data_IF_276452894395
#
_entry.id   IF_276452894395
#
_cell.length_a   1.000
_cell.length_b   1.000
_cell.length_c   1.000
_cell.angle_alpha   90.00
_cell.angle_beta   90.00
_cell.angle_gamma   90.00
#
_symmetry.space_group_name_H-M   'P 1'
#
loop_
_entity.id
_entity.type
_entity.pdbx_description
1 polymer ?
#
# COMPACT_ATOMS: atom_id res chain seq x y z
N UNK A 1 -35.29 4.12 35.03
CA UNK A 1 -34.92 3.02 35.15
C UNK A 1 -35.72 1.69 34.66
N UNK A 2 -35.86 1.10 33.32
CA UNK A 2 -36.51 0.35 33.27
C UNK A 2 -36.60 -0.96 34.80
N UNK A 3 -37.60 -1.79 34.78
CA UNK A 3 -37.44 -2.66 36.10
C UNK A 3 -37.53 -4.26 35.71
N UNK A 4 -37.65 -4.29 34.18
CA UNK A 4 -37.54 -5.65 33.68
C UNK A 4 -36.44 -6.33 33.65
N UNK A 5 -36.01 -7.77 34.00
CA UNK A 5 -34.46 -8.72 33.60
C UNK A 5 -34.23 -8.95 32.17
N UNK A 6 -33.85 -7.98 31.84
CA UNK A 6 -33.04 -7.49 30.24
C UNK A 6 -32.57 -9.26 30.07
N UNK A 7 -31.93 -9.94 30.93
CA UNK A 7 -31.14 -11.10 30.63
C UNK A 7 -32.23 -12.60 30.07
N UNK A 8 -33.60 -12.12 30.34
CA UNK A 8 -35.01 -13.05 29.56
C UNK A 8 -35.93 -12.36 28.78
N UNK A 9 -35.25 -11.32 28.36
CA UNK A 9 -35.95 -10.21 27.51
C UNK A 9 -36.19 -10.77 26.19
N UNK A 10 -37.15 -11.26 25.49
CA UNK A 10 -37.31 -11.34 23.96
C UNK A 10 -38.08 -10.04 23.20
N UNK A 11 -37.81 -9.53 22.60
CA UNK A 11 -38.37 -8.39 21.37
C UNK A 11 -38.76 -9.37 20.19
N UNK A 12 -40.11 -9.50 19.63
CA UNK A 12 -40.38 -9.95 18.27
C UNK A 12 -40.90 -8.76 17.55
N UNK A 13 -40.81 -8.88 16.61
CA UNK A 13 -40.95 -8.01 15.30
C UNK A 13 -42.02 -8.71 14.22
N UNK A 14 -43.67 -8.47 13.98
CA UNK A 14 -44.28 -9.51 13.60
C UNK A 14 -44.70 -8.39 12.29
N UNK A 15 -44.10 -7.15 11.75
CA UNK A 15 -44.36 -6.36 10.92
C UNK A 15 -43.93 -5.49 9.64
N UNK A 16 -42.85 -6.84 9.25
CA UNK A 16 -42.09 -6.85 7.76
C UNK A 16 -42.89 -6.20 6.45
N UNK A 17 -42.20 -4.94 6.16
CA UNK A 17 -42.92 -4.83 4.60
C UNK A 17 -41.94 -5.03 3.56
N UNK A 18 -42.43 -5.21 2.65
CA UNK A 18 -41.72 -5.53 0.65
C UNK A 18 -41.12 -4.07 0.58
N UNK A 19 -39.93 -4.22 -0.18
CA UNK A 19 -39.65 -3.19 -0.32
C UNK A 19 -40.17 -2.64 -2.20
N UNK A 20 -41.35 -1.71 -1.85
CA UNK A 20 -42.11 -1.47 -3.47
C UNK A 20 -42.13 0.06 -3.30
N UNK A 21 -42.66 0.11 -5.15
CA UNK A 21 -42.53 1.31 -4.98
C UNK A 21 -43.85 2.08 -4.38
N UNK A 22 -43.55 3.31 -3.69
CA UNK A 22 -44.81 3.93 -3.11
C UNK A 22 -44.97 3.52 -1.70
N UNK A 23 -44.11 2.40 -1.41
CA UNK A 23 -44.79 1.86 0.11
C UNK A 23 -43.16 2.15 0.81
N UNK A 24 -41.97 3.04 0.40
CA UNK A 24 -41.10 3.06 0.90
C UNK A 24 -40.92 4.04 2.35
N UNK A 25 -40.35 4.03 3.33
CA UNK A 25 -40.27 4.53 4.24
C UNK A 25 -39.80 6.19 4.09
N UNK A 26 -40.37 6.96 4.86
CA UNK A 26 -39.96 8.26 5.17
C UNK A 26 -38.94 9.04 5.06
N UNK A 27 -38.08 10.19 4.10
CA UNK A 27 -36.64 10.29 4.29
C UNK A 27 -36.47 10.54 5.21
N UNK A 28 -35.11 9.57 6.19
CA UNK A 28 -34.66 9.66 7.25
C UNK A 28 -35.43 8.74 8.40
N UNK A 29 -36.18 8.04 8.00
CA UNK A 29 -37.10 7.04 8.99
C UNK A 29 -36.12 5.72 9.12
N UNK A 30 -35.92 5.65 10.11
CA UNK A 30 -34.91 4.07 10.82
C UNK A 30 -35.54 3.20 10.73
N UNK A 31 -35.20 2.19 9.80
CA UNK A 31 -35.69 0.99 9.57
C UNK A 31 -34.66 -0.07 9.98
N UNK A 32 -34.87 -1.36 10.54
CA UNK A 32 -34.82 -2.70 10.53
C UNK A 32 -34.53 -3.20 9.24
N UNK A 33 -33.47 -3.55 8.44
CA UNK A 33 -33.70 -4.42 7.32
C UNK A 33 -33.09 -5.86 7.22
N UNK A 34 -34.03 -5.94 6.95
CA UNK A 34 -33.35 -7.92 6.25
C UNK A 34 -32.99 -7.52 4.76
N UNK A 35 -31.63 -8.23 4.43
CA UNK A 35 -31.06 -8.70 3.48
C UNK A 35 -31.31 -9.39 2.75
N UNK A 36 -31.08 -9.33 1.02
CA UNK A 36 -31.49 -10.81 0.19
C UNK A 36 -30.89 -12.15 0.43
N UNK A 37 -29.25 -11.54 1.18
CA UNK A 37 -28.79 -13.09 1.10
C UNK A 37 -29.34 -13.59 2.55
N UNK A 38 -30.34 -13.40 3.85
CA UNK A 38 -30.74 -12.92 4.77
C UNK A 38 -30.05 -12.85 6.14
N UNK A 39 -29.41 -11.62 5.87
CA UNK A 39 -28.58 -10.98 7.03
C UNK A 39 -29.52 -9.64 7.40
N UNK A 40 -29.41 -9.56 8.72
CA UNK A 40 -30.34 -8.43 9.27
C UNK A 40 -29.05 -6.95 9.70
N UNK A 41 -29.76 -5.82 9.30
CA UNK A 41 -28.83 -4.72 9.68
C UNK A 41 -30.06 -3.40 10.06
N UNK A 42 -29.70 -2.69 10.05
CA UNK A 42 -30.37 -0.80 10.34
C UNK A 42 -29.45 -0.14 9.41
N UNK A 43 -30.89 1.14 9.25
CA UNK A 43 -30.32 2.07 8.41
C UNK A 43 -31.38 3.53 8.23
N UNK A 44 -30.80 4.24 7.80
CA UNK A 44 -32.06 4.86 7.73
C UNK A 44 -32.20 5.47 6.06
N UNK A 45 -33.55 5.15 5.65
CA UNK A 45 -33.83 5.87 4.08
C UNK A 45 -33.24 7.08 3.57
N UNK A 46 -32.53 7.00 2.65
CA UNK A 46 -32.18 8.04 1.39
C UNK A 46 -32.69 7.53 0.15
N UNK A 47 -34.37 8.51 -0.37
CA UNK A 47 -34.30 8.39 -1.78
C UNK A 47 -33.72 8.99 -3.02
N UNK A 48 -32.96 8.67 -3.87
CA UNK A 48 -32.71 9.17 -5.01
C UNK A 48 -32.99 8.95 -6.15
N UNK A 49 -34.24 8.42 -6.22
CA UNK A 49 -34.80 9.04 -7.72
C UNK A 49 -35.36 10.41 -7.67
N UNK A 50 -36.16 10.67 -8.59
CA UNK A 50 -36.58 11.89 -9.31
C UNK A 50 -38.42 11.39 -9.31
N UNK A 51 -38.79 10.61 -8.37
CA UNK A 51 -40.20 10.51 -7.96
C UNK A 51 -40.91 9.87 -9.50
N UNK A 52 -40.20 10.16 -10.70
CA UNK A 52 -40.98 9.51 -11.70
C UNK A 52 -41.04 7.96 -12.38
N UNK A 53 -40.11 7.33 -11.90
CA UNK A 53 -39.63 5.94 -12.07
C UNK A 53 -40.41 4.95 -11.49
N UNK A 54 -40.69 3.94 -12.19
CA UNK A 54 -41.82 2.63 -11.56
C UNK A 54 -40.28 1.76 -10.90
N UNK A 55 -39.18 2.27 -10.71
CA UNK A 55 -37.85 1.59 -9.83
C UNK A 55 -37.68 2.70 -8.12
N UNK A 56 -37.80 1.14 -7.09
CA UNK A 56 -37.22 1.57 -6.00
C UNK A 56 -35.68 2.01 -6.17
N UNK A 57 -35.04 3.46 -6.02
CA UNK A 57 -34.14 4.06 -6.47
C UNK A 57 -33.96 4.81 -5.18
N UNK A 58 -32.97 4.19 -4.08
CA UNK A 58 -32.31 4.82 -3.37
C UNK A 58 -31.29 3.98 -2.16
N UNK A 59 -31.05 4.12 -0.99
CA UNK A 59 -30.23 3.82 -0.14
C UNK A 59 -30.57 3.72 1.65
N UNK A 60 -30.58 2.77 1.94
CA UNK A 60 -30.08 2.71 3.19
C UNK A 60 -28.98 3.38 4.22
N UNK A 61 -28.52 4.41 4.46
CA UNK A 61 -27.62 5.14 5.10
C UNK A 61 -27.16 4.22 6.89
N UNK A 62 -26.49 3.86 6.31
CA UNK A 62 -25.71 3.22 7.86
C UNK A 62 -24.30 3.86 8.48
N UNK A 63 -24.50 4.93 9.64
CA UNK A 63 -23.53 5.30 10.09
C UNK A 63 -22.84 6.45 9.54
N UNK A 64 -21.69 6.90 9.60
CA UNK A 64 -21.17 8.01 9.06
C UNK A 64 -20.38 7.72 7.80
N UNK A 65 -20.25 6.03 7.03
CA UNK A 65 -19.89 6.33 5.83
C UNK A 65 -20.23 5.29 4.45
N UNK A 66 -21.28 3.92 5.34
CA UNK A 66 -21.62 2.80 4.87
C UNK A 66 -22.96 2.68 4.00
N UNK A 67 -23.59 1.78 3.42
CA UNK A 67 -24.89 2.75 2.53
C UNK A 67 -25.07 1.05 1.91
N UNK A 68 -26.07 0.65 1.74
CA UNK A 68 -27.00 -0.43 1.67
C UNK A 68 -27.63 0.33 0.41
N UNK A 69 -28.07 -0.31 -0.67
CA UNK A 69 -28.77 0.00 -2.10
C UNK A 69 -29.87 -0.82 -1.52
N UNK A 70 -30.69 0.22 -2.19
CA UNK A 70 -32.29 -0.55 -1.98
C UNK A 70 -32.26 -1.79 -2.97
N UNK A 71 -32.03 -2.28 -3.76
CA UNK A 71 -31.76 -3.83 -4.19
C UNK A 71 -31.16 -4.65 -3.78
N UNK A 72 -30.64 -4.20 -2.53
CA UNK A 72 -30.48 -5.66 -1.92
C UNK A 72 -30.96 -5.84 -0.70
N UNK A 73 -31.89 -5.15 -0.15
CA UNK A 73 -33.10 -5.44 0.76
C UNK A 73 -34.08 -5.93 -0.04
N UNK A 74 -34.20 -6.92 0.97
CA UNK A 74 -35.37 -8.45 0.78
C UNK A 74 -37.26 -7.61 1.29
N UNK A 75 -36.49 -7.05 2.46
CA UNK A 75 -37.73 -6.79 3.57
C UNK A 75 -37.12 -5.92 4.35
N UNK A 76 -38.44 -5.12 4.92
CA UNK A 76 -37.71 -3.95 6.13
C UNK A 76 -38.76 -3.48 7.23
N UNK A 77 -38.28 -2.66 8.18
CA UNK A 77 -39.42 -2.70 9.43
C UNK A 77 -39.15 -1.05 9.86
N UNK A 78 -39.91 -0.23 9.82
CA UNK A 78 -39.90 1.20 10.94
C UNK A 78 -39.74 0.84 12.17
N UNK A 79 -38.57 1.48 12.55
CA UNK A 79 -38.61 1.47 14.23
C UNK A 79 -39.17 2.80 15.25
N UNK A 80 -39.46 3.86 14.34
CA UNK A 80 -39.87 4.75 15.01
C UNK A 80 -41.62 4.93 15.39
N UNK A 81 -42.18 3.60 14.96
CA UNK A 81 -43.29 3.64 15.29
C UNK A 81 -43.38 3.22 17.19
N UNK A 82 -43.04 2.56 17.58
CA UNK A 82 -42.52 1.90 18.72
C UNK A 82 -41.54 2.50 19.97
N UNK A 83 -42.54 2.17 20.84
CA UNK A 83 -41.81 2.78 22.60
C UNK A 83 -42.33 1.34 23.13
N UNK A 84 -40.78 0.75 23.91
CA UNK A 84 -41.14 -0.16 24.74
C UNK A 84 -41.70 0.64 26.28
N UNK A 85 -41.20 1.95 26.54
CA UNK A 85 -41.01 2.18 27.86
C UNK A 85 -42.37 1.39 28.89
N UNK A 86 -43.71 1.32 28.36
CA UNK A 86 -44.99 0.91 29.49
C UNK A 86 -44.60 -0.37 29.49
N UNK A 87 -43.96 -1.09 28.49
CA UNK A 87 -44.02 -2.58 28.75
C UNK A 87 -42.73 -3.18 29.50
N UNK A 88 -41.84 -2.11 30.06
CA UNK A 88 -40.62 -2.62 30.72
C UNK A 88 -40.76 -1.78 32.63
N UNK A 89 -41.26 -1.60 32.56
CA UNK A 89 -41.90 -0.94 33.92
C UNK A 89 -42.32 -2.06 34.66
N UNK A 90 -42.27 -3.27 34.38
CA UNK A 90 -43.18 -4.54 35.26
C UNK A 90 -42.03 -5.47 34.96
N UNK A 91 -42.03 -6.20 36.48
CA UNK A 91 -40.72 -7.01 36.47
C UNK A 91 -40.89 -8.21 36.06
N UNK A 92 -42.34 -8.70 35.49
CA UNK A 92 -42.89 -10.21 35.02
C UNK A 92 -42.88 -9.63 33.77
N UNK A 93 -42.04 -9.19 32.83
CA UNK A 93 -42.46 -8.75 31.57
C UNK A 93 -41.12 -9.31 31.18
N UNK A 94 -41.28 -10.82 30.57
CA UNK A 94 -39.61 -11.94 29.46
C UNK A 94 -40.02 -11.63 28.29
N UNK A 95 -41.61 -11.16 27.65
CA UNK A 95 -41.48 -11.27 25.95
C UNK A 95 -42.67 -10.07 25.65
N UNK A 96 -41.91 -9.17 24.38
CA UNK A 96 -42.75 -8.12 24.09
C UNK A 96 -42.51 -8.07 22.44
N UNK A 97 -44.07 -8.63 22.39
CA UNK A 97 -44.76 -8.48 20.88
C UNK A 97 -44.63 -7.15 20.12
N UNK A 98 -43.90 -6.25 19.38
CA UNK A 98 -43.76 -5.00 19.09
C UNK A 98 -44.52 -4.61 17.15
N UNK A 99 -45.21 -5.73 16.85
CA UNK A 99 -46.28 -6.17 15.93
C UNK A 99 -47.55 -6.31 16.14
N UNK A 100 -48.40 -6.43 15.28
CA UNK A 100 -50.15 -7.15 15.60
C UNK A 100 -49.50 -8.71 15.11
N UNK A 101 -50.16 -9.32 15.81
CA UNK A 101 -50.00 -10.98 15.87
C UNK A 101 -50.93 -11.35 14.35
N UNK A 102 -50.37 -11.86 13.78
CA UNK A 102 -50.96 -12.71 12.35
C UNK A 102 -50.41 -14.26 12.26
N UNK A 103 -51.06 -14.45 11.77
CA UNK A 103 -50.93 -16.39 11.47
C UNK A 103 -49.68 -16.58 10.24
N UNK A 104 -49.64 -15.70 9.69
CA UNK A 104 -48.35 -15.70 8.53
C UNK A 104 -47.74 -14.83 8.75
N UNK A 105 -47.12 -13.80 10.04
CA UNK A 105 -46.21 -12.85 9.84
C UNK A 105 -44.95 -13.28 9.93
N UNK A 106 -44.20 -12.41 8.76
CA UNK A 106 -42.78 -13.10 8.81
C UNK A 106 -42.02 -12.11 10.23
N UNK A 107 -41.41 -12.89 10.60
CA UNK A 107 -40.82 -12.44 12.31
C UNK A 107 -39.77 -11.85 12.46
N UNK A 108 -38.72 -11.23 12.67
CA UNK A 108 -37.51 -10.92 13.62
C UNK A 108 -37.70 -11.22 15.19
N UNK A 109 -37.25 -12.49 15.82
CA UNK A 109 -36.69 -12.17 17.24
C UNK A 109 -35.34 -12.25 17.60
N UNK A 110 -35.14 -10.85 18.82
CA UNK A 110 -34.14 -10.81 19.42
C UNK A 110 -34.35 -11.11 20.26
N UNK A 111 -33.42 -11.29 21.11
CA UNK A 111 -32.96 -12.33 22.48
C UNK A 111 -31.86 -11.78 23.35
N UNK A 112 -31.35 -12.10 24.12
CA UNK A 112 -29.70 -12.31 25.08
C UNK A 112 -29.46 -10.53 25.09
N UNK A 113 -30.13 -9.93 25.35
CA UNK A 113 -30.10 -8.31 25.21
C UNK A 113 -29.03 -8.68 26.38
N UNK A 114 -27.85 -7.22 26.61
CA UNK A 114 -26.75 -7.03 27.33
C UNK A 114 -27.00 -5.46 27.63
N UNK A 115 -26.10 -5.46 29.21
CA UNK A 115 -26.22 -3.96 29.45
C UNK A 115 -24.73 -3.35 29.37
N UNK A 116 -24.54 -1.86 29.13
CA UNK A 116 -23.58 -1.62 28.73
C UNK A 116 -23.39 -1.12 30.34
N UNK A 117 -23.75 -0.92 31.11
CA UNK A 117 -23.90 -0.82 32.72
C UNK A 117 -22.93 -1.36 33.39
N UNK A 118 -23.71 -2.99 33.09
CA UNK A 118 -22.30 -4.08 33.42
C UNK A 118 -21.05 -4.24 32.79
N UNK A 119 -20.43 -3.31 31.53
CA UNK A 119 -19.54 -3.63 31.17
C UNK A 119 -19.57 -4.34 29.83
N UNK A 120 -20.62 -4.52 29.83
CA UNK A 120 -21.09 -5.84 28.33
C UNK A 120 -21.18 -4.71 27.02
N UNK A 121 -19.91 -4.28 26.42
CA UNK A 121 -19.80 -3.80 25.29
C UNK A 121 -19.74 -4.45 23.74
N UNK A 122 -20.30 -3.84 22.82
CA UNK A 122 -20.33 -4.46 21.52
C UNK A 122 -18.99 -4.28 20.69
N UNK A 123 -18.64 -5.25 19.66
CA UNK A 123 -17.32 -5.29 19.12
C UNK A 123 -17.49 -3.86 18.54
N UNK A 124 -16.22 -3.29 18.04
CA UNK A 124 -15.79 -2.58 16.91
C UNK A 124 -16.77 -2.71 15.96
N UNK A 125 -17.49 -2.13 15.24
CA UNK A 125 -18.00 -2.04 13.86
C UNK A 125 -19.01 -2.91 14.27
N UNK A 126 -19.97 -3.73 14.99
CA UNK A 126 -20.99 -4.36 15.59
C UNK A 126 -21.88 -3.57 15.11
N UNK A 127 -22.82 -4.08 13.75
CA UNK A 127 -24.54 -4.11 13.92
C UNK A 127 -24.99 -4.46 14.65
N UNK A 128 -26.02 -3.71 15.70
CA UNK A 128 -26.71 -3.42 16.93
C UNK A 128 -28.20 -2.85 17.00
N UNK A 129 -29.07 -4.00 17.54
CA UNK A 129 -30.03 -3.00 18.33
C UNK A 129 -29.92 -3.00 19.21
N UNK A 130 -31.23 -1.74 19.63
CA UNK A 130 -30.42 -0.94 21.32
C UNK A 130 -32.24 -0.85 21.56
N UNK A 131 -32.37 -0.69 22.78
CA UNK A 131 -33.21 -0.28 23.93
C UNK A 131 -32.61 1.19 24.52
N UNK A 132 -33.49 2.51 24.08
CA UNK A 132 -33.03 3.39 25.01
C UNK A 132 -33.03 3.41 26.64
N UNK A 133 -32.70 4.46 27.13
CA UNK A 133 -33.07 4.22 28.59
C UNK A 133 -34.94 5.57 28.42
N UNK A 134 -34.72 5.55 27.71
CA UNK A 134 -36.01 6.44 27.37
C UNK A 134 -37.21 5.22 26.79
N UNK A 135 -36.80 4.55 26.58
CA UNK A 135 -37.90 2.94 26.07
C UNK A 135 -37.63 3.03 24.38
N UNK A 136 -37.06 4.10 24.03
CA UNK A 136 -37.17 4.31 22.11
C UNK A 136 -36.35 3.02 21.64
N UNK A 137 -37.26 2.55 20.79
CA UNK A 137 -35.89 1.39 19.92
C UNK A 137 -35.05 2.23 18.82
N UNK A 138 -34.04 1.63 18.93
CA UNK A 138 -33.03 2.07 17.98
C UNK A 138 -32.17 1.05 16.90
N UNK A 139 -31.56 1.12 15.88
CA UNK A 139 -30.39 -0.03 15.49
C UNK A 139 -29.40 0.85 15.04
N UNK A 140 -27.86 0.37 14.93
CA UNK A 140 -26.54 1.25 14.20
C UNK A 140 -25.74 0.07 14.31
N UNK A 141 -24.68 1.02 13.99
CA UNK A 141 -22.75 0.62 14.12
C UNK A 141 -22.52 1.14 15.50
N UNK A 142 -22.15 0.42 16.17
CA UNK A 142 -20.75 0.29 17.42
C UNK A 142 -19.66 0.89 16.45
N UNK A 143 -18.81 1.71 17.30
CA UNK A 143 -17.80 2.46 16.72
C UNK A 143 -17.27 2.97 18.22
N UNK A 144 -15.63 2.44 18.86
CA UNK A 144 -15.42 2.74 19.91
C UNK A 144 -14.21 3.98 20.19
N UNK A 145 -14.52 5.01 20.77
CA UNK A 145 -13.36 6.40 20.69
C UNK A 145 -12.66 5.70 21.85
N UNK A 146 -11.23 6.43 21.59
CA UNK A 146 -9.99 5.89 21.89
C UNK A 146 -10.59 6.41 23.65
N UNK A 147 -11.19 7.05 24.18
CA UNK A 147 -11.29 7.18 25.63
C UNK A 147 -12.29 6.31 26.36
N UNK A 148 -12.23 4.83 25.32
CA UNK A 148 -13.45 3.81 26.17
C UNK A 148 -14.99 3.99 26.51
N UNK A 149 -14.99 5.78 26.03
CA UNK A 149 -16.66 5.68 26.18
C UNK A 149 -16.82 5.67 24.24
N UNK A 150 -17.29 4.68 24.00
CA UNK A 150 -17.47 4.35 22.57
C UNK A 150 -19.06 5.10 21.98
N UNK A 151 -19.36 5.52 20.78
CA UNK A 151 -20.66 5.47 20.43
C UNK A 151 -21.59 5.07 19.27
N UNK A 152 -22.62 4.96 19.29
CA UNK A 152 -23.56 4.79 17.99
C UNK A 152 -23.79 5.30 17.07
N UNK A 153 -23.01 5.18 16.26
CA UNK A 153 -23.22 6.44 15.28
C UNK A 153 -24.24 6.69 13.95
N UNK A 154 -25.21 7.52 14.48
CA UNK A 154 -26.51 7.56 13.64
C UNK A 154 -25.92 8.83 12.12
N UNK A 155 -26.88 8.57 11.24
CA UNK A 155 -26.71 9.92 10.03
C UNK A 155 -27.47 9.90 9.82
N UNK A 156 -28.47 11.12 8.97
CA UNK A 156 -28.12 12.43 9.01
C UNK A 156 -28.58 13.46 9.78
N UNK A 157 -28.79 13.64 11.17
CA UNK A 157 -28.78 14.54 11.79
C UNK A 157 -27.09 14.20 12.98
N UNK A 158 -26.74 15.32 13.71
CA UNK A 158 -25.52 14.95 14.64
C UNK A 158 -25.97 14.82 15.94
N UNK A 159 -26.52 13.13 15.94
CA UNK A 159 -26.59 12.53 17.27
C UNK A 159 -26.03 11.39 17.40
N UNK A 160 -25.00 11.10 17.91
CA UNK A 160 -23.99 9.96 19.08
C UNK A 160 -25.14 9.97 20.14
N UNK A 161 -25.44 8.88 20.03
CA UNK A 161 -25.94 8.59 21.52
C UNK A 161 -24.91 7.95 22.47
N UNK A 162 -24.55 8.79 23.06
CA UNK A 162 -23.79 8.68 24.30
C UNK A 162 -24.30 7.31 25.34
N UNK A 163 -22.70 6.41 25.75
CA UNK A 163 -23.58 5.13 25.85
C UNK A 163 -24.56 5.27 27.65
N UNK A 164 -24.77 6.43 28.14
CA UNK A 164 -25.29 6.93 29.16
C UNK A 164 -26.93 7.12 28.32
N UNK A 165 -26.90 7.11 27.19
CA UNK A 165 -28.67 6.75 26.75
C UNK A 165 -28.89 5.39 26.41
N UNK A 166 -28.05 4.63 26.05
CA UNK A 166 -28.77 3.28 25.93
C UNK A 166 -28.74 2.18 27.34
N UNK A 167 -29.56 1.78 27.62
CA UNK A 167 -30.36 0.57 28.44
C UNK A 167 -29.62 -0.48 28.26
N UNK A 168 -29.89 -1.14 27.08
CA UNK A 168 -29.21 -2.30 26.80
C UNK A 168 -29.44 -2.67 24.77
N UNK A 169 -28.92 -3.62 24.59
CA UNK A 169 -28.69 -4.03 23.49
C UNK A 169 -28.23 -5.25 23.47
N UNK A 170 -28.38 -5.60 21.62
CA UNK A 170 -28.50 -7.31 21.42
C UNK A 170 -28.05 -7.08 20.12
N UNK A 171 -27.21 -7.90 19.64
CA UNK A 171 -26.69 -8.14 17.98
C UNK A 171 -27.81 -8.15 17.10
N UNK A 172 -27.31 -7.59 15.94
CA UNK A 172 -28.01 -8.17 14.66
C UNK A 172 -27.40 -9.36 14.14
N UNK A 173 -27.92 -10.60 13.64
CA UNK A 173 -27.31 -11.92 14.04
C UNK A 173 -26.57 -11.75 12.07
N UNK A 174 -25.22 -12.04 12.31
CA UNK A 174 -24.25 -12.41 11.07
C UNK A 174 -24.08 -11.82 10.40
N UNK A 175 -23.16 -10.13 10.18
CA UNK A 175 -22.16 -10.19 9.15
C UNK A 175 -21.52 -11.23 8.93
N UNK A 176 -20.93 -11.71 7.72
CA UNK A 176 -20.14 -12.79 7.28
C UNK A 176 -18.76 -12.67 7.35
N UNK A 177 -18.25 -10.73 7.54
CA UNK A 177 -17.33 -10.78 8.03
C UNK A 177 -16.90 -11.42 9.36
N UNK A 178 -17.27 -11.11 10.40
CA UNK A 178 -17.41 -11.42 12.36
C UNK A 178 -16.98 -12.81 11.73
N UNK A 179 -17.97 -13.55 11.21
CA UNK A 179 -17.65 -15.02 11.37
C UNK A 179 -16.30 -15.81 10.73
N UNK A 180 -16.02 -14.78 9.55
CA UNK A 180 -14.61 -15.30 9.28
C UNK A 180 -13.58 -14.59 9.89
N UNK A 181 -13.71 -13.85 10.82
CA UNK A 181 -12.71 -12.86 11.77
C UNK A 181 -12.38 -13.85 12.70
N UNK A 182 -13.46 -14.42 13.09
CA UNK A 182 -13.40 -15.00 14.37
C UNK A 182 -12.96 -17.14 13.74
N UNK A 183 -13.17 -17.24 12.59
CA UNK A 183 -12.54 -18.49 12.13
C UNK A 183 -11.32 -18.39 12.18
N UNK A 184 -10.47 -17.07 11.37
CA UNK A 184 -9.07 -16.60 11.39
C UNK A 184 -8.74 -16.76 12.64
N UNK A 185 -9.12 -16.07 13.30
CA UNK A 185 -8.66 -16.07 15.46
C UNK A 185 -8.45 -17.51 15.54
N UNK A 186 -9.50 -18.39 15.37
CA UNK A 186 -9.06 -19.83 15.96
C UNK A 186 -8.32 -20.07 15.24
N UNK A 187 -8.29 -20.48 13.98
CA UNK A 187 -6.88 -20.68 12.96
C UNK A 187 -5.67 -20.07 13.39
N UNK A 188 -5.69 -18.96 13.69
CA UNK A 188 -4.22 -18.15 14.37
C UNK A 188 -4.15 -19.02 15.84
N UNK A 189 -5.05 -18.84 16.50
CA UNK A 189 -5.03 -19.52 17.89
C UNK A 189 -4.02 -20.79 18.21
N UNK A 190 -5.00 -21.88 17.10
CA UNK A 190 -4.33 -22.59 16.82
C UNK A 190 -3.17 -23.04 16.44
N UNK A 191 -2.69 -22.83 15.20
CA UNK A 191 -1.13 -22.22 14.37
C UNK A 191 -0.35 -21.86 15.57
N UNK A 192 -0.92 -20.93 16.58
CA UNK A 192 0.22 -20.39 17.16
C UNK A 192 0.60 -21.87 18.65
N UNK A 193 -0.32 -22.45 18.76
CA UNK A 193 -0.40 -23.49 19.57
C UNK A 193 0.30 -24.91 19.23
N UNK A 194 -0.05 -25.18 18.23
CA UNK A 194 1.07 -26.05 17.15
C UNK A 194 2.85 -25.31 17.29
N UNK A 195 2.97 -24.12 16.75
CA UNK A 195 3.86 -23.77 16.98
C UNK A 195 4.73 -23.40 17.61
N UNK A 196 4.08 -23.66 18.59
CA UNK A 196 5.03 -23.42 20.18
C UNK A 196 5.78 -24.46 20.95
N UNK A 197 5.59 -25.39 20.33
CA UNK A 197 6.12 -26.74 20.32
C UNK A 197 7.06 -27.48 18.82
N UNK A 198 7.27 -26.76 18.07
CA UNK A 198 7.74 -27.27 17.02
C UNK A 198 8.33 -28.50 16.90
N UNK A 199 7.86 -29.63 16.06
CA UNK A 199 9.01 -30.96 16.10
C UNK A 199 9.80 -30.82 14.80
N UNK A 200 11.39 -31.39 15.27
CA UNK A 200 12.55 -31.29 14.17
C UNK A 200 12.31 -32.59 13.57
N UNK A 201 12.93 -32.33 12.33
CA UNK A 201 13.34 -33.57 11.64
C UNK A 201 14.33 -33.72 11.49
N UNK A 202 14.66 -34.98 11.83
CA UNK A 202 16.38 -35.10 11.82
C UNK A 202 16.87 -35.27 11.28
N UNK A 203 16.61 -35.75 9.41
CA UNK A 203 17.17 -35.64 8.46
C UNK A 203 17.38 -33.76 7.68
N UNK A 204 16.90 -33.44 7.91
CA UNK A 204 16.42 -31.97 7.33
C UNK A 204 17.28 -31.24 8.34
N UNK A 205 16.95 -30.97 9.63
CA UNK A 205 17.35 -30.51 10.86
C UNK A 205 19.46 -31.28 11.01
N UNK A 206 19.73 -31.81 10.28
CA UNK A 206 21.14 -32.50 11.19
C UNK A 206 21.85 -32.02 12.03
N UNK A 207 21.91 -30.38 11.85
CA UNK A 207 23.17 -29.70 12.34
C UNK A 207 22.12 -28.66 13.55
N UNK A 208 21.24 -29.23 13.97
CA UNK A 208 20.32 -28.12 14.66
C UNK A 208 19.30 -27.27 13.76
N UNK A 209 18.61 -26.11 14.88
CA UNK A 209 17.75 -25.35 14.03
C UNK A 209 18.33 -23.73 14.34
N UNK A 210 19.86 -23.27 14.36
CA UNK A 210 20.16 -22.66 13.92
C UNK A 210 21.00 -22.61 12.66
N UNK A 211 19.70 -21.67 11.89
CA UNK A 211 19.94 -21.12 10.57
C UNK A 211 21.58 -20.41 9.77
N UNK A 212 22.72 -20.09 11.07
CA UNK A 212 23.92 -19.53 10.81
C UNK A 212 24.86 -21.06 10.44
N UNK A 213 24.34 -22.05 10.96
CA UNK A 213 25.46 -23.40 10.63
C UNK A 213 25.49 -24.03 9.41
N UNK A 214 23.71 -23.52 8.45
CA UNK A 214 24.01 -24.12 7.45
C UNK A 214 24.80 -22.79 6.21
N UNK A 215 24.70 -21.50 6.27
CA UNK A 215 25.27 -20.51 6.09
C UNK A 215 26.49 -20.69 5.99
N UNK A 216 26.77 -21.34 7.44
CA UNK A 216 28.78 -21.34 7.81
C UNK A 216 29.00 -22.33 6.79
N UNK A 217 28.16 -23.78 6.45
CA UNK A 217 28.63 -24.53 5.75
C UNK A 217 28.57 -24.42 3.87
N UNK A 218 27.54 -23.93 3.70
CA UNK A 218 27.69 -23.72 2.69
C UNK A 218 28.57 -22.43 1.93
N UNK A 219 28.96 -21.72 2.70
CA UNK A 219 30.16 -20.66 2.63
C UNK A 219 31.68 -21.63 2.60
N UNK A 220 32.02 -22.56 3.57
CA UNK A 220 32.93 -23.00 3.47
C UNK A 220 32.88 -24.34 2.26
N UNK A 221 32.03 -24.74 1.19
CA UNK A 221 31.34 -25.08 0.05
C UNK A 221 31.90 -23.79 -0.86
N UNK A 222 31.35 -22.91 -0.91
CA UNK A 222 31.69 -21.57 -1.95
C UNK A 222 33.11 -20.90 -2.14
N UNK A 223 34.27 -21.04 -0.50
CA UNK A 223 34.92 -20.82 -0.63
C UNK A 223 35.86 -21.47 -1.27
N UNK A 224 36.02 -22.37 -2.13
CA UNK A 224 37.00 -23.22 -3.19
C UNK A 224 37.18 -22.40 -4.30
N UNK A 225 35.78 -21.91 -4.63
CA UNK A 225 35.51 -21.44 -5.69
C UNK A 225 35.84 -19.99 -5.80
N UNK A 226 35.43 -19.41 -4.91
CA UNK A 226 35.00 -17.88 -4.68
C UNK A 226 36.10 -17.81 -3.00
N UNK A 227 37.50 -17.33 -2.91
CA UNK A 227 38.05 -17.41 -1.85
C UNK A 227 37.12 -16.10 -0.86
N UNK A 228 36.82 -15.16 -1.57
CA UNK A 228 35.96 -14.05 -0.74
C UNK A 228 35.11 -14.10 -0.53
N UNK A 229 34.00 -15.35 -0.11
CA UNK A 229 32.54 -15.72 0.04
C UNK A 229 32.95 -15.51 1.85
N UNK A 230 31.38 -14.77 2.17
CA UNK A 230 31.43 -14.86 3.33
C UNK A 230 29.74 -14.89 3.94
N UNK A 231 29.60 -15.23 4.97
CA UNK A 231 27.80 -15.18 5.20
C UNK A 231 27.17 -14.07 5.32
N UNK A 232 28.32 -12.87 5.32
CA UNK A 232 27.03 -11.91 5.21
C UNK A 232 27.11 -11.42 3.77
N UNK A 233 28.20 -11.72 2.86
CA UNK A 233 27.64 -11.20 1.64
C UNK A 233 26.51 -12.44 1.18
N UNK A 234 26.83 -13.99 1.59
CA UNK A 234 25.28 -14.33 1.13
C UNK A 234 24.24 -14.31 1.24
N UNK A 235 24.09 -13.34 2.70
CA UNK A 235 23.00 -12.90 2.94
C UNK A 235 22.57 -11.52 2.59
N UNK A 236 23.37 -10.84 1.73
CA UNK A 236 22.78 -9.45 0.85
C UNK A 236 21.20 -9.86 0.05
N UNK A 237 21.71 -11.32 -0.77
CA UNK A 237 20.22 -11.68 -1.23
C UNK A 237 19.00 -11.96 -0.08
N UNK A 238 17.98 -12.11 -0.22
CA UNK A 238 16.27 -12.91 0.75
C UNK A 238 17.12 -13.56 1.54
N UNK A 239 17.36 -13.50 2.78
CA UNK A 239 17.76 -14.45 3.82
C UNK A 239 16.44 -15.55 3.95
N UNK A 240 17.07 -16.93 4.41
CA UNK A 240 16.52 -17.99 4.53
C UNK A 240 16.65 -18.13 6.24
N UNK A 241 15.55 -18.55 6.55
CA UNK A 241 15.68 -18.57 8.63
C UNK A 241 15.04 -20.42 8.54
N UNK A 242 15.57 -20.36 9.51
CA UNK A 242 14.81 -21.38 10.53
C UNK A 242 13.36 -21.02 11.10
N UNK A 243 12.13 -21.79 11.14
CA UNK A 243 11.19 -20.84 11.52
C UNK A 243 9.98 -22.00 11.88
N UNK A 244 8.99 -21.73 12.81
CA UNK A 244 7.98 -23.06 13.13
C UNK A 244 6.80 -23.06 11.73
N UNK A 245 6.28 -23.81 11.33
CA UNK A 245 4.92 -23.82 10.40
C UNK A 245 4.37 -24.93 10.66
N UNK A 246 2.97 -24.71 11.00
CA UNK A 246 1.96 -26.13 11.16
C UNK A 246 2.59 -27.08 11.93
N UNK A 247 3.48 -26.83 12.98
CA UNK A 247 3.77 -27.46 13.99
C UNK A 247 5.79 -27.95 13.83
N UNK A 248 6.40 -27.80 12.81
CA UNK A 248 7.43 -28.17 12.39
C UNK A 248 7.99 -27.03 12.29
N UNK A 249 9.60 -27.46 12.35
CA UNK A 249 10.67 -26.46 11.86
C UNK A 249 10.61 -26.54 10.30
N UNK A 250 10.93 -25.66 9.80
CA UNK A 250 10.99 -25.49 8.14
C UNK A 250 12.16 -24.68 7.74
N UNK A 251 12.83 -24.55 6.86
CA UNK A 251 13.86 -23.81 5.84
C UNK A 251 12.51 -22.57 5.56
N UNK A 252 12.58 -21.52 5.18
CA UNK A 252 11.91 -20.42 4.39
C UNK A 252 12.32 -19.12 4.95
N UNK A 253 11.28 -18.37 3.49
CA UNK A 253 11.98 -17.02 3.43
C UNK A 253 11.16 -16.04 4.50
N UNK A 254 11.30 -15.10 5.09
CA UNK A 254 10.81 -14.06 5.77
C UNK A 254 9.76 -12.99 4.70
N UNK A 255 8.81 -13.07 4.43
CA UNK A 255 7.67 -12.55 3.56
C UNK A 255 7.55 -11.39 3.90
N UNK A 256 7.48 -10.86 5.53
CA UNK A 256 6.94 -9.96 5.66
C UNK A 256 6.17 -10.39 7.13
N UNK A 257 5.21 -9.25 7.53
CA UNK A 257 4.35 -9.73 8.43
C UNK A 257 2.86 -9.34 7.70
N UNK A 258 1.60 -10.12 7.87
CA UNK A 258 0.45 -10.33 7.20
C UNK A 258 -0.73 -10.45 8.50
N UNK A 259 -0.93 -9.71 8.95
CA UNK A 259 -2.41 -9.53 9.46
C UNK A 259 -1.29 -9.96 11.42
N UNK A 260 -0.25 -9.38 11.54
CA UNK A 260 0.57 -9.52 12.74
C UNK A 260 1.43 -10.58 12.53
N UNK A 261 1.01 -11.82 11.56
CA UNK A 261 2.42 -12.77 12.04
C UNK A 261 3.21 -12.91 10.96
N UNK A 262 4.59 -13.26 11.16
CA UNK A 262 5.34 -13.85 9.81
C UNK A 262 4.86 -14.57 8.96
N UNK A 263 4.87 -14.20 7.54
CA UNK A 263 4.59 -15.33 6.33
C UNK A 263 5.63 -15.74 6.25
N UNK A 264 5.96 -17.08 6.71
CA UNK A 264 7.40 -17.88 6.04
C UNK A 264 6.90 -18.87 4.18
N UNK A 265 7.44 -18.40 3.93
CA UNK A 265 7.75 -19.24 2.45
C UNK A 265 8.80 -20.58 2.48
N UNK A 266 7.97 -21.55 2.66
CA UNK A 266 8.69 -22.42 3.23
C UNK A 266 9.65 -23.32 1.93
N UNK A 267 11.00 -23.39 1.66
CA UNK A 267 11.68 -24.26 1.02
C UNK A 267 11.45 -25.73 0.73
N UNK A 268 10.84 -26.05 -0.48
CA UNK A 268 10.49 -27.69 -0.58
C UNK A 268 11.22 -28.34 -1.39
N UNK A 269 12.38 -27.64 -1.76
CA UNK A 269 12.90 -28.94 -2.97
C UNK A 269 13.97 -29.78 -2.76
N UNK A 270 13.93 -30.39 -0.61
CA UNK A 270 14.58 -31.15 -0.53
C UNK A 270 14.46 -31.56 0.70
N UNK A 271 14.87 -32.72 0.69
CA UNK A 271 14.80 -33.66 2.26
C UNK A 271 16.11 -33.64 3.31
N UNK A 272 17.08 -33.40 3.39
CA UNK A 272 18.11 -33.34 3.93
C UNK A 272 18.94 -32.01 3.98
N UNK A 273 19.58 -31.86 5.03
CA UNK A 273 20.28 -30.95 5.73
C UNK A 273 21.56 -30.43 4.20
N UNK A 274 21.76 -31.61 3.77
CA UNK A 274 22.73 -31.31 2.62
C UNK A 274 22.42 -30.64 1.47
N UNK A 275 21.06 -30.86 0.87
CA UNK A 275 20.37 -30.58 -0.14
C UNK A 275 20.25 -29.10 -0.09
N UNK A 276 20.03 -28.68 1.19
CA UNK A 276 19.69 -27.31 1.53
C UNK A 276 20.95 -26.62 1.35
N UNK A 277 22.27 -27.22 2.07
CA UNK A 277 23.54 -26.24 1.81
C UNK A 277 23.91 -26.30 0.46
N UNK A 278 23.56 -27.25 -0.14
CA UNK A 278 23.66 -27.05 -1.85
C UNK A 278 23.10 -26.23 -2.23
N UNK A 279 21.60 -25.89 -2.10
CA UNK A 279 20.68 -25.02 -3.18
C UNK A 279 21.13 -23.51 -2.32
N UNK A 280 21.40 -23.48 -1.04
CA UNK A 280 22.22 -21.96 -0.58
C UNK A 280 22.97 -21.35 -1.71
N UNK A 281 23.84 -22.72 -1.43
CA UNK A 281 25.93 -22.47 -2.55
C UNK A 281 24.71 -21.83 -3.75
N UNK A 282 23.94 -22.78 -4.32
CA UNK A 282 23.31 -22.44 -5.69
C UNK A 282 22.93 -21.03 -5.73
N UNK A 283 21.69 -20.78 -4.78
CA UNK A 283 21.22 -19.48 -4.57
C UNK A 283 21.84 -18.06 -4.46
N UNK A 284 22.64 -18.39 -3.54
CA UNK A 284 23.79 -17.27 -3.57
C UNK A 284 25.02 -16.84 -4.17
N UNK A 285 25.29 -17.87 -5.33
CA UNK A 285 26.48 -17.63 -6.11
C UNK A 285 26.51 -16.78 -6.69
N UNK A 286 25.42 -16.36 -7.20
CA UNK A 286 25.89 -14.94 -8.40
C UNK A 286 25.77 -13.84 -7.10
N UNK A 287 25.49 -13.92 -6.43
CA UNK A 287 25.39 -12.69 -4.66
C UNK A 287 26.81 -12.68 -4.94
N UNK A 288 27.56 -13.97 -4.06
CA UNK A 288 28.61 -13.62 -3.76
C UNK A 288 29.92 -13.59 -5.14
N UNK A 289 29.83 -14.22 -6.17
CA UNK A 289 30.69 -13.89 -7.17
C UNK A 289 30.67 -12.27 -7.65
N UNK A 290 29.18 -12.29 -8.03
CA UNK A 290 29.45 -10.31 -7.76
C UNK A 290 30.04 -9.43 -7.00
N UNK A 291 30.32 -9.82 -5.85
CA UNK A 291 31.03 -9.19 -4.76
C UNK A 291 32.46 -9.40 -4.26
N UNK A 292 33.17 -9.70 -5.78
CA UNK A 292 34.62 -9.80 -5.60
C UNK A 292 35.60 -8.22 -4.94
N UNK A 293 36.05 -8.72 -4.20
CA UNK A 293 36.94 -7.06 -3.98
C UNK A 293 37.85 -6.37 -4.88
N UNK A 294 38.22 -7.52 -5.47
CA UNK A 294 39.63 -7.49 -6.71
C UNK A 294 38.64 -6.51 -7.66
N UNK A 295 37.64 -7.04 -8.16
CA UNK A 295 36.71 -6.49 -9.14
C UNK A 295 36.15 -4.83 -8.62
N UNK A 296 35.64 -5.12 -7.47
CA UNK A 296 34.87 -3.81 -6.50
C UNK A 296 36.10 -2.47 -6.67
N UNK A 297 36.96 -3.12 -5.73
CA UNK A 297 37.54 -2.05 -5.70
C UNK A 297 38.53 -2.16 -6.30
N UNK A 298 39.35 -2.54 -7.51
CA UNK A 298 40.06 -2.35 -8.38
C UNK A 298 41.18 -0.94 -8.48
N UNK A 299 41.13 0.14 -8.03
CA UNK A 299 41.45 1.07 -8.06
C UNK A 299 41.61 1.53 -6.56
N UNK A 300 41.63 0.41 -5.56
CA UNK A 300 42.35 0.36 -3.82
C UNK A 300 41.37 0.71 -2.92
N UNK A 301 41.53 0.78 -1.99
CA UNK A 301 40.49 1.27 -0.61
C UNK A 301 40.67 2.65 0.29
N UNK A 302 41.51 3.44 -1.42
CA UNK A 302 41.00 5.08 -0.73
C UNK A 302 40.22 5.61 -1.84
N UNK A 303 38.90 6.07 -1.22
CA UNK A 303 38.19 6.61 -2.31
C UNK A 303 37.93 7.94 -3.03
N UNK A 304 39.55 8.30 -2.80
CA UNK A 304 39.71 9.44 -3.70
C UNK A 304 40.08 9.07 -5.75
N UNK A 305 40.89 7.82 -5.30
CA UNK A 305 41.02 7.39 -6.87
C UNK A 305 39.71 7.41 -7.90
N UNK A 306 38.34 6.87 -7.25
CA UNK A 306 37.53 6.49 -7.62
C UNK A 306 36.76 8.27 -8.20
N UNK A 307 36.03 8.89 -6.96
CA UNK A 307 35.70 10.08 -6.99
C UNK A 307 36.52 11.30 -8.04
N UNK A 308 37.65 11.03 -8.10
CA UNK A 308 38.60 12.33 -9.23
C UNK A 308 38.31 11.73 -11.16
N UNK A 309 38.58 10.11 -10.71
CA UNK A 309 37.97 9.77 -11.92
C UNK A 309 36.35 9.85 -12.44
N UNK A 310 35.51 9.75 -11.58
CA UNK A 310 33.95 10.59 -11.91
C UNK A 310 34.25 11.89 -12.15
N UNK A 311 34.98 13.02 -11.32
CA UNK A 311 34.53 14.53 -11.93
C UNK A 311 36.02 14.83 -12.93
N UNK A 312 36.68 14.06 -13.45
CA UNK A 312 37.60 14.33 -14.67
C UNK A 312 36.52 13.73 -15.76
N UNK A 313 35.70 12.87 -15.66
CA UNK A 313 34.87 12.37 -16.68
C UNK A 313 33.73 13.73 -17.23
N UNK A 314 32.92 13.87 -15.73
CA UNK A 314 31.86 14.92 -15.46
C UNK A 314 32.23 16.19 -16.56
N UNK A 315 33.59 16.44 -15.48
CA UNK A 315 33.94 17.91 -15.95
C UNK A 315 34.27 17.71 -17.28
N UNK A 316 34.88 16.97 -18.48
CA UNK A 316 35.16 17.03 -19.37
C UNK A 316 33.74 17.73 -20.79
N UNK A 317 32.42 16.81 -19.86
CA UNK A 317 31.25 17.27 -20.79
C UNK A 317 30.41 18.64 -20.12
N UNK A 318 30.88 18.83 -18.49
CA UNK A 318 30.04 20.38 -17.60
C UNK A 318 31.15 20.84 -17.69
N UNK A 319 31.76 21.73 -18.33
CA UNK A 319 32.98 22.61 -18.00
C UNK A 319 33.22 23.76 -17.09
N UNK A 320 31.77 23.82 -17.05
CA UNK A 320 31.42 24.84 -15.41
C UNK A 320 31.10 24.29 -14.23
N UNK A 321 31.38 22.39 -14.27
CA UNK A 321 31.14 22.19 -12.96
C UNK A 321 32.14 22.26 -12.11
N UNK A 322 32.08 22.51 -10.73
CA UNK A 322 33.47 22.81 -9.61
C UNK A 322 33.04 21.84 -8.46
N UNK A 323 34.02 21.56 -8.03
CA UNK A 323 33.81 20.61 -6.43
C UNK A 323 32.99 21.52 -5.88
N UNK A 324 32.78 22.28 -5.36
CA UNK A 324 32.26 23.11 -4.22
C UNK A 324 30.65 22.68 -5.01
N UNK A 325 30.32 22.30 -6.12
CA UNK A 325 28.63 22.10 -6.14
C UNK A 325 28.46 20.82 -5.83
N UNK A 326 29.51 19.92 -5.27
CA UNK A 326 29.15 18.40 -4.85
C UNK A 326 28.43 18.84 -3.63
N UNK A 327 27.46 18.23 -3.33
CA UNK A 327 26.87 18.19 -1.82
C UNK A 327 26.81 16.40 -1.83
N UNK A 328 27.62 15.68 -1.90
CA UNK A 328 27.42 14.28 -1.83
C UNK A 328 28.89 13.54 -1.04
N UNK A 329 28.75 13.49 -0.18
CA UNK A 329 30.46 12.53 0.10
C UNK A 329 29.84 10.94 0.34
N UNK A 330 31.27 10.39 -0.62
CA UNK A 330 31.26 8.96 -0.64
C UNK A 330 32.45 8.53 0.11
N UNK A 331 32.33 7.39 0.84
CA UNK A 331 33.57 6.67 1.35
C UNK A 331 33.59 4.69 1.04
N UNK A 332 34.77 4.23 1.68
CA UNK A 332 34.73 2.85 1.42
C UNK A 332 34.73 2.72 3.45
N UNK A 333 33.68 2.10 3.71
CA UNK A 333 33.38 1.92 5.06
C UNK A 333 32.81 0.08 5.14
N UNK A 334 32.90 0.15 6.34
CA UNK A 334 32.58 -1.58 6.87
C UNK A 334 31.02 -1.53 7.34
N UNK A 335 30.45 -1.87 6.66
CA UNK A 335 29.06 -2.26 6.18
C UNK A 335 28.90 -3.83 6.72
N UNK A 336 27.94 -4.37 7.63
CA UNK A 336 27.65 -5.31 8.65
C UNK A 336 28.86 -6.37 8.26
N UNK A 337 29.78 -6.03 8.50
CA UNK A 337 31.46 -7.49 8.17
C UNK A 337 32.02 -7.45 7.02
N UNK A 338 31.26 -6.31 5.68
CA UNK A 338 31.94 -6.41 4.31
C UNK A 338 32.60 -5.12 3.91
N UNK A 339 32.94 -4.30 3.18
CA UNK A 339 33.80 -3.73 2.91
C UNK A 339 32.34 -3.72 1.50
N UNK A 340 32.58 -2.04 2.29
CA UNK A 340 31.05 -1.24 1.39
C UNK A 340 31.63 0.23 0.45
N UNK A 341 31.31 0.34 -0.54
CA UNK A 341 31.14 1.81 -1.27
C UNK A 341 29.36 2.39 -0.11
N UNK A 342 30.18 3.59 0.33
CA UNK A 342 28.93 4.05 1.21
C UNK A 342 28.68 5.85 0.26
N UNK A 343 27.01 6.60 0.39
CA UNK A 343 27.07 8.11 0.19
C UNK A 343 26.48 8.25 1.82
N UNK A 344 26.65 9.38 1.71
CA UNK A 344 25.41 10.27 2.66
C UNK A 344 25.22 11.94 1.94
N UNK A 345 24.51 12.34 2.48
CA UNK A 345 24.13 13.86 1.79
C UNK A 345 24.53 15.12 2.64
N UNK A 346 25.13 15.54 2.45
CA UNK A 346 25.38 17.25 3.21
C UNK A 346 24.74 17.65 4.24
N UNK A 347 23.44 17.15 4.12
CA UNK A 347 22.23 18.16 5.00
C UNK A 347 21.66 17.08 5.95
N UNK A 348 22.59 16.03 6.18
CA UNK A 348 22.28 14.87 7.34
C UNK A 348 21.15 13.70 7.24
N UNK A 349 21.15 14.13 5.54
CA UNK A 349 20.33 12.82 5.01
C UNK A 349 20.43 11.43 5.29
N UNK A 350 20.01 10.42 5.14
CA UNK A 350 20.36 8.56 5.47
C UNK A 350 22.08 8.43 4.71
N UNK A 351 22.27 7.74 5.28
CA UNK A 351 23.33 6.80 4.68
C UNK A 351 23.58 5.35 3.89
N UNK A 352 23.88 5.61 2.82
CA UNK A 352 23.48 4.31 2.00
C UNK A 352 24.70 3.45 1.31
N UNK A 353 23.97 2.18 1.00
CA UNK A 353 25.20 1.43 0.62
C UNK A 353 24.96 1.73 -1.05
N UNK A 354 26.28 1.76 -1.95
CA UNK A 354 26.08 1.79 -3.00
C UNK A 354 26.38 0.32 -3.14
N UNK A 355 25.62 -0.55 -3.68
CA UNK A 355 25.58 -2.10 -3.89
C UNK A 355 26.33 -2.01 -5.44
N UNK A 356 27.40 -1.90 -5.72
CA UNK A 356 28.05 -1.76 -7.16
C UNK A 356 28.88 -3.12 -6.99
N UNK A 357 28.79 -3.95 -8.01
CA UNK A 357 29.83 -5.01 -8.32
C UNK A 357 31.00 -4.88 -8.71
N UNK A 358 31.02 -3.60 -9.67
CA UNK A 358 32.15 -3.29 -9.76
C UNK A 358 33.00 -1.57 -9.69
N UNK A 359 34.50 -1.20 -9.51
CA UNK A 359 34.59 0.13 -9.82
C UNK A 359 33.88 0.86 -10.67
N UNK A 360 33.68 0.64 -12.32
CA UNK A 360 33.54 1.44 -13.40
C UNK A 360 31.60 1.97 -12.93
N UNK A 361 31.17 0.74 -12.44
CA UNK A 361 29.76 0.79 -12.40
C UNK A 361 29.32 1.83 -10.92
N UNK A 362 30.46 1.89 -9.72
CA UNK A 362 30.09 2.65 -8.79
C UNK A 362 31.17 4.40 -9.31
N UNK A 363 32.14 4.19 -10.34
CA UNK A 363 32.16 5.39 -10.96
C UNK A 363 31.21 6.56 -11.68
N UNK A 364 30.55 5.43 -12.51
CA UNK A 364 29.11 5.91 -13.02
C UNK A 364 28.08 6.08 -12.30
N UNK A 365 27.53 6.04 -11.27
CA UNK A 365 26.81 6.25 -10.50
C UNK A 365 27.47 7.25 -9.35
N UNK A 366 28.50 7.71 -9.45
CA UNK A 366 28.94 8.86 -8.89
C UNK A 366 28.91 10.56 -9.89
N UNK A 367 29.03 9.73 -11.17
CA UNK A 367 29.04 10.86 -12.28
C UNK A 367 27.17 11.54 -12.45
N UNK A 368 26.77 10.09 -12.34
CA UNK A 368 25.69 10.62 -12.34
C UNK A 368 25.32 11.66 -11.45
N UNK A 369 25.26 11.75 -9.63
CA UNK A 369 25.14 12.66 -9.15
C UNK A 369 25.87 14.08 -9.12
N UNK A 370 26.97 14.24 -9.59
CA UNK A 370 27.69 14.88 -10.04
C UNK A 370 26.96 15.76 -11.41
N UNK A 371 26.35 15.13 -12.10
CA UNK A 371 25.91 15.71 -13.32
C UNK A 371 24.84 16.22 -12.55
N UNK A 372 23.34 16.26 -11.86
CA UNK A 372 22.90 16.39 -11.34
C UNK A 372 22.94 17.62 -10.28
N UNK A 373 24.27 17.84 -9.84
CA UNK A 373 24.81 18.84 -8.98
C UNK A 373 25.13 19.62 -9.82
N UNK A 374 25.61 19.51 -11.21
CA UNK A 374 26.39 20.47 -12.05
C UNK A 374 25.00 21.35 -12.78
N UNK A 375 23.92 20.43 -12.73
CA UNK A 375 22.87 20.65 -13.24
C UNK A 375 21.86 22.04 -12.17
N UNK A 376 21.99 21.89 -11.48
CA UNK A 376 21.08 21.97 -10.35
C UNK A 376 21.83 23.61 -9.91
N UNK A 377 22.72 24.12 -9.79
CA UNK A 377 24.08 24.76 -9.93
C UNK A 377 23.79 25.44 -10.74
N UNK A 378 23.79 25.55 -11.97
CA UNK A 378 23.45 26.33 -13.41
C UNK A 378 22.15 26.62 -13.83
N UNK A 379 21.45 27.86 -12.91
CA UNK A 379 20.06 28.17 -13.28
C UNK A 379 19.99 28.40 -14.93
N UNK A 380 18.42 28.09 -15.00
CA UNK A 380 17.33 28.09 -16.38
C UNK A 380 17.53 30.05 -16.52
N UNK A 381 17.82 30.32 -17.84
CA UNK A 381 17.94 31.59 -18.43
C UNK A 381 16.34 32.19 -19.87
N UNK A 382 16.57 30.77 -20.00
CA UNK A 382 15.36 30.65 -20.99
C UNK A 382 14.69 29.47 -21.56
N UNK A 383 13.42 29.20 -21.96
CA UNK A 383 13.27 27.92 -22.01
C UNK A 383 11.95 27.96 -23.82
N UNK A 384 11.78 26.94 -23.97
CA UNK A 384 11.28 26.36 -25.44
C UNK A 384 10.75 25.56 -25.28
N UNK A 385 9.19 25.14 -25.10
CA UNK A 385 8.47 24.06 -25.05
C UNK A 385 7.83 23.76 -26.26
N UNK A 386 7.90 22.63 -26.75
CA UNK A 386 8.06 22.11 -28.18
C UNK A 386 6.07 22.09 -28.21
N UNK A 387 5.81 22.72 -29.03
CA UNK A 387 4.20 22.54 -28.31
C UNK A 387 3.72 21.13 -29.62
N UNK A 388 3.55 20.70 -28.19
CA UNK A 388 2.92 18.66 -28.28
C UNK A 388 1.72 18.94 -29.17
N UNK A 389 0.51 20.17 -29.08
CA UNK A 389 -0.68 19.87 -29.67
C UNK A 389 -0.35 19.70 -31.12
N UNK A 390 0.76 20.76 -31.98
CA UNK A 390 1.60 20.30 -33.46
C UNK A 390 1.96 19.32 -33.62
N UNK A 391 2.47 18.24 -33.00
CA UNK A 391 3.60 17.20 -32.69
C UNK A 391 2.20 16.17 -33.24
N UNK A 392 1.12 16.24 -32.96
CA UNK A 392 0.00 15.07 -33.04
C UNK A 392 0.38 14.27 -32.04
N UNK A 393 -0.70 13.27 -31.99
CA UNK A 393 -0.54 12.07 -30.75
C UNK A 393 0.92 11.01 -31.05
N UNK A 394 1.71 11.22 -29.57
CA UNK A 394 2.81 10.60 -29.54
C UNK A 394 2.69 9.75 -28.61
N UNK A 395 2.47 8.35 -28.98
CA UNK A 395 2.48 7.23 -27.93
C UNK A 395 3.45 6.86 -27.94
N UNK A 396 4.05 6.99 -26.80
CA UNK A 396 5.31 6.48 -26.45
C UNK A 396 5.21 5.29 -25.41
N UNK A 397 4.94 3.96 -25.74
CA UNK A 397 4.85 2.62 -25.42
C UNK A 397 3.03 2.39 -24.12
N UNK A 398 2.41 3.44 -24.76
CA UNK A 398 1.38 3.73 -23.67
C UNK A 398 1.41 5.05 -22.94
N UNK A 399 1.94 5.40 -23.09
CA UNK A 399 2.27 6.91 -22.62
C UNK A 399 1.84 8.35 -23.09
N UNK A 400 1.37 8.97 -23.19
CA UNK A 400 0.74 10.33 -23.27
C UNK A 400 2.01 11.29 -23.15
N UNK A 401 2.74 11.71 -24.07
CA UNK A 401 3.75 12.81 -24.18
C UNK A 401 2.57 14.12 -23.31
N UNK A 402 3.46 14.73 -22.42
CA UNK A 402 2.55 16.05 -21.69
C UNK A 402 3.55 17.01 -22.04
N UNK A 403 4.64 16.80 -21.50
CA UNK A 403 5.51 18.40 -21.79
C UNK A 403 7.04 17.72 -22.26
N UNK A 404 7.48 18.54 -23.14
CA UNK A 404 8.56 18.39 -23.77
C UNK A 404 9.69 19.80 -24.29
N UNK A 405 10.18 20.18 -23.53
CA UNK A 405 10.84 21.33 -23.07
C UNK A 405 12.64 21.49 -22.92
N UNK A 406 12.97 22.39 -23.81
CA UNK A 406 14.60 22.82 -23.65
C UNK A 406 14.62 24.06 -23.16
N UNK A 407 15.63 23.86 -22.13
CA UNK A 407 16.14 24.78 -21.43
C UNK A 407 17.13 25.70 -21.71
N UNK A 408 17.62 27.00 -21.62
CA UNK A 408 18.74 27.50 -21.56
C UNK A 408 19.37 27.51 -20.69
N UNK A 409 20.29 27.16 -20.14
CA UNK A 409 21.41 27.47 -18.86
C UNK A 409 22.08 28.59 -18.91
N UNK A 410 22.59 29.28 -17.80
CA UNK A 410 23.00 30.67 -17.17
C UNK A 410 24.65 30.67 -17.92
N UNK A 411 25.03 29.30 -18.36
CA UNK A 411 26.72 29.18 -18.74
C UNK A 411 26.54 29.32 -20.66
N UNK A 412 25.24 29.21 -20.83
CA UNK A 412 25.07 28.89 -22.25
C UNK A 412 24.53 27.43 -23.14
N UNK A 413 25.08 26.44 -22.09
CA UNK A 413 24.28 25.08 -22.84
C UNK A 413 22.76 25.25 -22.70
N UNK A 414 22.72 23.50 -22.92
CA UNK A 414 21.31 23.73 -22.94
C UNK A 414 20.63 22.14 -21.90
N UNK A 415 19.92 21.89 -21.93
CA UNK A 415 19.11 20.64 -21.48
C UNK A 415 17.52 20.78 -21.77
N UNK A 416 17.21 19.33 -21.90
CA UNK A 416 15.62 19.30 -22.16
C UNK A 416 15.13 18.46 -21.40
N UNK A 417 14.09 18.63 -20.32
CA UNK A 417 13.44 18.40 -19.28
C UNK A 417 11.91 17.21 -20.46
N UNK A 418 11.57 15.75 -20.36
CA UNK A 418 10.77 15.16 -20.50
C UNK A 418 9.78 14.91 -19.69
N UNK A 419 8.10 14.93 -20.05
CA UNK A 419 7.45 14.16 -19.04
C UNK A 419 6.36 13.75 -20.19
N UNK A 420 6.20 12.12 -19.81
CA UNK A 420 4.98 11.51 -19.95
C UNK A 420 4.30 10.82 -19.61
N UNK A 421 2.94 10.31 -19.87
CA UNK A 421 2.22 9.67 -18.67
C UNK A 421 0.77 9.28 -19.03
N UNK A 422 0.17 7.94 -18.20
CA UNK A 422 -1.01 7.69 -17.91
C UNK A 422 -1.67 8.71 -17.02
N UNK A 423 -3.15 9.67 -16.83
CA UNK A 423 -3.34 10.10 -16.05
C UNK A 423 -2.74 9.49 -13.92
N UNK A 424 -2.41 8.28 -13.93
CA UNK A 424 -2.72 7.70 -12.76
C UNK A 424 -0.72 7.37 -12.71
N UNK A 425 0.25 7.16 -13.94
CA UNK A 425 1.55 7.09 -13.52
C UNK A 425 2.64 8.15 -14.59
N UNK A 426 3.29 9.29 -13.93
CA UNK A 426 3.91 10.10 -14.86
C UNK A 426 5.23 9.63 -14.48
N UNK A 427 6.02 10.30 -15.50
CA UNK A 427 7.22 10.02 -15.07
C UNK A 427 8.16 11.09 -16.34
N UNK A 428 9.14 11.95 -15.46
CA UNK A 428 10.37 13.08 -15.83
C UNK A 428 11.48 12.67 -15.83
N UNK A 429 12.13 12.98 -17.24
CA UNK A 429 13.40 13.13 -17.23
C UNK A 429 14.22 14.20 -17.85
N UNK A 430 15.27 14.17 -17.04
CA UNK A 430 16.14 15.66 -17.90
C UNK A 430 17.35 14.79 -18.79
N UNK A 431 17.71 15.56 -19.36
CA UNK A 431 18.62 15.01 -20.78
C UNK A 431 19.85 16.13 -20.89
N UNK A 432 20.90 16.45 -20.80
CA UNK A 432 21.65 17.62 -21.02
C UNK A 432 22.27 17.32 -22.59
N UNK A 433 22.13 18.85 -22.94
CA UNK A 433 22.44 18.64 -25.09
C UNK A 433 24.17 19.21 -24.70
N UNK A 434 24.48 17.67 -24.66
CA UNK A 434 26.43 18.10 -25.14
C UNK A 434 26.69 19.35 -25.93
N UNK A 435 27.70 19.98 -25.49
CA UNK A 435 28.10 20.95 -26.42
C UNK A 435 28.77 20.66 -27.99
N UNK A 436 29.38 19.12 -27.93
CA UNK A 436 29.21 18.82 -29.33
C UNK A 436 28.44 18.34 -30.43
N UNK A 437 27.10 18.67 -30.34
CA UNK A 437 25.97 18.37 -30.66
C UNK A 437 25.53 19.41 -31.42
N UNK A 438 26.15 20.94 -30.74
CA UNK A 438 26.10 22.16 -31.33
C UNK A 438 27.41 22.06 -32.66
N UNK A 439 28.48 21.35 -32.29
CA UNK A 439 29.38 21.66 -33.53
C UNK A 439 28.74 21.00 -35.24
N UNK A 440 27.43 20.89 -34.95
CA UNK A 440 26.55 20.04 -36.04
C UNK A 440 26.75 21.61 -36.90
N UNK A 441 27.04 21.84 -38.60
CA UNK A 441 26.83 22.71 -39.37
C UNK A 441 25.72 23.54 -39.62
N UNK A 442 24.55 22.46 -39.89
CA UNK A 442 23.35 22.60 -39.94
C UNK A 442 22.43 21.97 -38.50
N UNK A 443 21.61 22.51 -38.69
CA UNK A 443 20.02 22.05 -37.47
C UNK A 443 19.75 20.30 -37.82
N UNK A 444 19.59 19.89 -38.87
CA UNK A 444 19.30 18.81 -39.18
C UNK A 444 20.76 18.06 -38.58
N UNK A 445 21.77 17.97 -38.92
CA UNK A 445 22.65 17.27 -38.49
C UNK A 445 22.90 17.63 -37.03
N UNK A 446 22.31 18.39 -36.00
CA UNK A 446 22.29 18.86 -34.48
C UNK A 446 21.00 17.90 -34.12
N UNK A 447 19.98 17.16 -34.63
CA UNK A 447 18.95 16.76 -34.12
C UNK A 447 19.38 15.60 -34.64
N UNK A 448 19.85 15.17 -35.57
CA UNK A 448 21.01 13.50 -35.47
C UNK A 448 21.55 13.08 -34.37
N UNK A 449 22.97 14.28 -33.74
CA UNK A 449 23.52 14.27 -32.91
C UNK A 449 22.83 14.25 -31.34
N UNK A 450 21.79 15.17 -31.27
CA UNK A 450 21.05 15.49 -29.67
C UNK A 450 20.01 14.02 -29.52
N UNK A 451 19.15 13.22 -30.77
CA UNK A 451 18.53 12.54 -30.65
C UNK A 451 19.55 11.00 -30.71
N UNK A 452 20.86 11.08 -30.61
CA UNK A 452 21.62 9.77 -29.87
C UNK A 452 21.55 9.74 -28.19
N UNK A 453 21.52 11.22 -27.34
CA UNK A 453 21.22 11.25 -26.18
C UNK A 453 20.01 11.05 -25.71
N UNK A 454 18.67 11.34 -25.95
CA UNK A 454 17.43 11.41 -25.46
C UNK A 454 16.88 9.54 -26.15
N UNK A 455 16.47 9.02 -25.56
CA UNK A 455 16.43 7.75 -26.02
C UNK A 455 15.64 7.28 -26.56
N UNK A 456 15.57 6.45 -27.72
CA UNK A 456 13.91 6.96 -28.49
C UNK A 456 12.88 6.24 -27.57
N UNK A 457 12.80 5.79 -26.31
CA UNK A 457 11.34 6.03 -25.57
C UNK A 457 11.50 6.96 -25.24
N UNK A 458 11.69 8.42 -25.26
CA UNK A 458 11.75 9.51 -24.68
C UNK A 458 11.65 10.79 -25.51
N UNK A 459 12.06 10.39 -26.62
CA UNK A 459 12.42 11.24 -27.93
C UNK A 459 11.59 11.63 -28.82
N UNK A 460 11.38 13.03 -29.07
CA UNK A 460 10.37 13.45 -30.32
C UNK A 460 11.69 12.53 -31.61
N UNK A 461 10.85 12.41 -32.74
CA UNK A 461 11.27 12.21 -33.99
C UNK A 461 11.99 13.27 -34.58
N UNK A 462 12.59 12.95 -35.45
CA UNK A 462 13.45 14.41 -36.14
C UNK A 462 12.69 15.17 -36.83
N UNK A 463 11.43 14.59 -37.39
CA UNK A 463 10.55 15.21 -38.75
C UNK A 463 9.58 16.14 -37.89
N UNK A 464 9.43 15.86 -36.19
CA UNK A 464 8.53 16.49 -35.76
C UNK A 464 9.24 17.91 -35.11
N UNK A 465 10.60 17.35 -34.76
CA UNK A 465 11.34 18.80 -34.28
C UNK A 465 12.03 19.92 -35.46
N UNK A 466 12.27 19.33 -36.64
CA UNK A 466 12.22 19.72 -38.15
C UNK A 466 11.52 20.76 -37.98
N UNK A 467 10.19 20.60 -37.44
CA UNK A 467 9.13 21.49 -38.10
C UNK A 467 8.94 22.69 -36.96
N UNK A 468 9.75 23.05 -35.75
CA UNK A 468 9.68 23.46 -35.08
C UNK A 468 10.11 25.04 -35.58
N UNK A 469 10.21 25.29 -35.70
CA UNK A 469 10.97 26.78 -36.54
C UNK A 469 11.47 27.68 -35.24
N UNK A 470 10.58 27.62 -34.44
CA UNK A 470 11.26 28.62 -32.78
C UNK A 470 12.06 27.66 -32.08
N UNK A 471 12.08 26.18 -31.90
CA UNK A 471 13.29 25.99 -31.34
C UNK A 471 14.33 26.31 -32.29
N UNK A 472 14.35 25.88 -33.34
CA UNK A 472 15.15 25.84 -34.08
C UNK A 472 16.58 27.62 -34.04
N UNK A 473 15.16 28.58 -34.03
CA UNK A 473 16.19 29.37 -33.35
C UNK A 473 16.22 29.73 -32.15
N UNK A 474 15.37 29.45 -30.96
CA UNK A 474 15.97 29.13 -29.77
C UNK A 474 17.39 28.21 -29.35
N UNK A 475 17.43 27.36 -30.56
CA UNK A 475 18.94 26.83 -30.32
C UNK A 475 19.81 27.27 -31.03
N UNK A 476 19.54 28.76 -31.88
CA UNK A 476 21.04 29.32 -32.54
C UNK A 476 21.36 29.42 -33.45
N UNK A 477 20.42 28.08 -34.48
CA UNK A 477 20.52 27.63 -36.47
C UNK A 477 19.94 29.17 -36.43
N UNK A 478 20.19 29.17 -38.04
CA UNK A 478 19.75 30.39 -39.24
C UNK A 478 18.91 29.61 -39.69
N UNK A 479 17.90 30.53 -40.15
CA UNK A 479 16.58 29.74 -41.22
C UNK A 479 17.91 30.32 -42.70
N UNK A 480 17.78 28.84 -43.14
CA UNK A 480 18.02 29.10 -44.30
C UNK A 480 17.20 29.55 -45.68
#
# INVERSE_FOLDING_TARGET
>A
MFKCDYTKLTLSFNNFHDLKVGDQPDYGEFCLLELKDGRHTGGSWCSKGDGKSNIVEGEFIRGTADTVDASEVSKWHELNRYNASNCMDDDSVEWINVGPEKEDAYSLQLSGFKSTEMGEFPREEQYCFLILTDGSLAVGRWNEYSSGDGAFIYAPALSSYSMDKVWVWAPLSNDDVFDREEEARREREHEDELNRNPTVDPKLFRYGTDIKVYYEKACEKLKKDYPWASVEIMKKKQEYVIAPRHGKYVFGRDDGTYDGRKVIWQWNDGTTSEEFIDFLCDYTRDTVKNNNPDEKFSLGLDIEPYLKKAYENVKRDYTWFEESMITTHYAIEKCRGELEFTVWYKDGGEHFVCDCAKADDFIKSVEHDYQEAALRANPVVGSHSVPVSKVGHVDMHGWNLENYTFYKLKTGDYKVSVTAGDRVAGGSREFFIMPSCFEAKTYGEFLDRYLEIVSASFGLAKENLMKDEELKKFLGFKND
#
